data_IF_937468117497
#
_entry.id   IF_937468117497
#
_cell.length_a   1.000
_cell.length_b   1.000
_cell.length_c   1.000
_cell.angle_alpha   90.00
_cell.angle_beta   90.00
_cell.angle_gamma   90.00
#
_symmetry.space_group_name_H-M   'P 1'
#
loop_
_entity.id
_entity.type
_entity.pdbx_description
1 polymer ?
#
# COMPACT_ATOMS: atom_id res chain seq x y z
N UNK A 1 17.82 8.69 17.90
CA UNK A 1 17.96 7.57 17.89
C UNK A 1 17.72 7.05 16.28
N UNK A 2 18.84 7.99 15.28
CA UNK A 2 19.08 7.87 14.39
C UNK A 2 20.97 7.66 13.77
N UNK A 3 21.15 6.90 14.41
CA UNK A 3 22.12 6.24 13.58
C UNK A 3 21.96 5.53 12.24
N UNK A 4 22.28 6.47 11.07
CA UNK A 4 22.17 6.10 9.51
C UNK A 4 22.12 5.32 8.75
N UNK A 5 22.54 3.79 10.04
CA UNK A 5 22.91 2.53 9.25
C UNK A 5 21.57 1.45 9.11
N UNK A 6 22.01 1.01 7.25
CA UNK A 6 20.81 0.27 6.85
C UNK A 6 20.67 -0.76 7.40
N UNK A 7 20.48 -0.92 8.70
CA UNK A 7 20.37 -2.26 9.36
C UNK A 7 19.22 -2.81 8.77
N UNK A 8 19.45 -4.18 9.32
CA UNK A 8 18.03 -5.14 9.03
C UNK A 8 17.96 -5.95 10.62
N UNK A 9 16.51 -5.78 10.78
CA UNK A 9 16.28 -6.30 11.99
C UNK A 9 14.73 -7.76 11.87
N UNK A 10 15.00 -8.60 12.36
CA UNK A 10 14.30 -9.71 12.54
C UNK A 10 13.75 -9.82 13.53
N UNK A 11 12.47 -10.20 13.50
CA UNK A 11 11.88 -10.56 15.01
C UNK A 11 11.53 -11.62 14.83
N UNK A 12 12.09 -12.73 15.47
CA UNK A 12 11.30 -14.12 15.37
C UNK A 12 10.13 -14.33 16.39
N UNK A 13 8.81 -14.78 15.36
CA UNK A 13 7.84 -15.35 16.33
C UNK A 13 7.73 -16.60 16.72
N UNK A 14 8.68 -17.69 16.58
CA UNK A 14 9.14 -18.84 16.95
C UNK A 14 9.35 -19.12 18.16
N UNK A 15 8.49 -20.11 19.23
CA UNK A 15 8.73 -19.46 20.89
C UNK A 15 8.43 -18.03 21.48
N UNK A 16 9.53 -17.61 22.08
CA UNK A 16 9.16 -16.05 22.81
C UNK A 16 9.76 -15.29 21.83
N UNK A 17 9.48 -14.48 21.41
CA UNK A 17 9.58 -13.46 20.68
C UNK A 17 10.85 -12.38 21.21
N UNK A 18 11.60 -12.57 19.83
CA UNK A 18 13.07 -12.20 19.92
C UNK A 18 13.38 -10.82 18.68
N UNK A 19 13.67 -10.25 18.93
CA UNK A 19 14.31 -9.24 18.25
C UNK A 19 16.14 -9.55 17.96
N UNK A 20 16.72 -10.24 16.52
CA UNK A 20 17.45 -9.87 16.55
C UNK A 20 18.28 -9.48 15.12
N UNK A 21 19.43 -8.38 15.31
CA UNK A 21 19.84 -7.92 13.74
C UNK A 21 20.56 -8.74 12.74
N UNK A 22 20.01 -8.69 11.73
CA UNK A 22 20.71 -9.46 10.81
C UNK A 22 21.71 -8.58 10.03
N UNK A 23 22.87 -9.33 9.92
CA UNK A 23 24.48 -8.55 9.30
C UNK A 23 24.47 -9.24 7.54
N UNK A 24 23.55 -8.68 6.46
CA UNK A 24 23.30 -9.28 4.86
C UNK A 24 24.48 -9.03 4.57
N UNK A 25 24.75 -9.83 3.44
CA UNK A 25 25.71 -9.81 2.87
C UNK A 25 25.43 -8.65 1.50
N UNK A 26 26.59 -8.40 0.76
CA UNK A 26 26.28 -7.45 -0.46
C UNK A 26 26.22 -6.10 0.12
N UNK A 27 25.96 -5.13 -0.61
CA UNK A 27 26.25 -3.61 -0.56
C UNK A 27 24.10 -3.57 -0.22
N UNK A 28 24.17 -3.20 0.99
CA UNK A 28 22.68 -2.28 1.25
C UNK A 28 22.27 -1.24 0.12
N UNK A 29 20.97 -0.66 -0.06
CA UNK A 29 20.53 0.44 -0.16
C UNK A 29 21.14 1.68 0.70
N UNK A 30 20.99 2.86 0.31
CA UNK A 30 21.12 4.27 0.92
C UNK A 30 20.31 4.11 2.08
N UNK A 31 20.57 4.58 2.96
CA UNK A 31 20.13 4.57 4.57
C UNK A 31 18.87 6.08 3.83
N UNK A 32 17.39 5.57 3.70
CA UNK A 32 16.42 6.40 3.47
C UNK A 32 14.88 6.00 4.12
N UNK A 33 14.32 7.12 4.40
CA UNK A 33 12.97 7.47 4.14
C UNK A 33 11.61 7.10 3.69
N UNK A 34 10.95 7.13 4.05
CA UNK A 34 9.43 6.54 2.80
C UNK A 34 9.55 5.98 1.80
N UNK A 35 10.69 5.27 1.43
CA UNK A 35 10.43 3.74 0.69
C UNK A 35 9.48 2.91 0.81
N UNK A 36 9.14 2.17 -0.01
CA UNK A 36 8.17 1.28 -0.26
C UNK A 36 8.94 -0.39 -0.27
N UNK A 37 8.13 -1.59 0.49
CA UNK A 37 8.87 -3.07 0.61
C UNK A 37 7.54 -3.65 0.34
N UNK A 38 7.62 -5.07 -0.91
CA UNK A 38 6.80 -5.81 -0.46
C UNK A 38 7.73 -6.86 -0.27
N UNK A 39 6.89 -8.15 0.20
CA UNK A 39 7.28 -9.61 0.64
C UNK A 39 6.99 -10.14 -1.17
N UNK A 40 8.18 -10.92 -1.90
CA UNK A 40 8.22 -11.63 -3.01
C UNK A 40 8.11 -13.16 -2.41
N UNK A 41 7.02 -14.05 -2.10
CA UNK A 41 7.17 -15.06 -0.98
C UNK A 41 7.54 -16.47 -2.20
N UNK A 42 7.54 -15.66 -3.46
CA UNK A 42 7.62 -16.86 -4.65
C UNK A 42 9.66 -17.34 -4.83
N UNK A 43 9.90 -15.85 -4.28
CA UNK A 43 11.65 -16.07 -4.24
C UNK A 43 12.11 -16.16 -3.20
N UNK A 44 11.34 -15.95 -1.94
CA UNK A 44 12.00 -15.60 -0.56
C UNK A 44 12.76 -14.67 -0.18
N UNK A 45 11.80 -13.43 -0.66
CA UNK A 45 13.11 -11.68 -0.48
C UNK A 45 11.72 -10.39 -0.50
N UNK A 46 12.77 -9.61 0.33
CA UNK A 46 12.43 -8.36 -0.05
C UNK A 46 12.22 -7.60 -0.88
N UNK A 47 11.61 -6.76 -1.44
CA UNK A 47 12.19 -6.11 -2.55
C UNK A 47 11.74 -4.73 -2.22
N UNK A 48 12.38 -3.97 -2.42
CA UNK A 48 12.63 -2.17 -1.71
C UNK A 48 12.29 -1.25 -3.13
N UNK A 49 11.58 -0.35 -3.09
CA UNK A 49 11.93 0.81 -4.35
C UNK A 49 11.78 2.53 -3.84
N UNK A 50 12.11 2.74 -4.33
CA UNK A 50 12.39 4.60 -4.28
C UNK A 50 12.73 4.71 -2.36
N UNK A 51 11.71 6.00 -2.19
CA UNK A 51 12.24 6.53 -1.22
C UNK A 51 13.04 8.23 -1.17
N UNK A 52 13.38 8.57 -0.01
CA UNK A 52 14.64 10.05 0.25
C UNK A 52 15.96 9.39 1.29
N UNK A 53 16.92 9.73 0.62
CA UNK A 53 18.21 9.33 1.39
C UNK A 53 18.72 10.39 1.78
N UNK A 54 18.35 11.63 1.72
CA UNK A 54 18.47 12.68 2.36
C UNK A 54 19.51 13.60 0.89
N UNK A 55 19.61 12.93 0.25
CA UNK A 55 20.45 13.59 -1.17
C UNK A 55 19.06 14.19 -1.73
N UNK A 56 17.94 13.18 -2.09
CA UNK A 56 17.09 13.28 -3.19
C UNK A 56 15.92 11.82 -3.10
N UNK A 57 15.18 12.04 -3.68
CA UNK A 57 14.21 11.10 -4.18
C UNK A 57 14.76 9.75 -5.20
N UNK A 58 14.69 9.02 -4.91
CA UNK A 58 15.08 7.13 -5.25
C UNK A 58 14.05 6.87 -6.42
N UNK A 59 14.43 6.22 -7.40
CA UNK A 59 14.18 5.18 -8.44
C UNK A 59 14.48 3.67 -8.14
N UNK A 60 15.58 3.56 -7.80
CA UNK A 60 16.06 2.30 -7.89
C UNK A 60 15.39 1.50 -7.42
N UNK A 61 15.82 -0.10 -7.39
CA UNK A 61 14.86 -1.09 -7.37
C UNK A 61 16.25 -2.22 -6.22
N UNK A 62 15.41 -2.83 -4.93
CA UNK A 62 16.60 -3.60 -4.11
C UNK A 62 16.00 -4.47 -3.80
N UNK A 63 16.92 -6.11 -3.76
CA UNK A 63 16.02 -6.87 -3.23
C UNK A 63 16.84 -7.42 -1.95
N UNK A 64 16.55 -8.57 -0.95
CA UNK A 64 16.66 -8.69 0.18
C UNK A 64 16.53 -10.27 0.13
N UNK A 65 17.00 -11.04 -0.45
CA UNK A 65 17.03 -12.27 -0.18
C UNK A 65 16.92 -12.55 1.48
N UNK A 66 16.30 -13.35 1.64
CA UNK A 66 15.62 -14.06 3.39
C UNK A 66 15.63 -15.28 3.95
N UNK A 67 16.85 -16.30 2.92
CA UNK A 67 17.22 -17.34 3.20
C UNK A 67 18.31 -17.52 4.60
N UNK A 68 18.68 -18.93 4.08
CA UNK A 68 19.93 -18.59 5.47
C UNK A 68 21.33 -18.33 5.12
N UNK A 69 21.34 -17.43 4.03
CA UNK A 69 21.94 -16.73 3.96
C UNK A 69 21.66 -15.37 3.05
N UNK A 70 21.27 -14.56 4.23
CA UNK A 70 20.19 -12.99 3.66
C UNK A 70 21.81 -11.70 2.94
N UNK A 71 21.13 -11.97 1.80
CA UNK A 71 22.13 -10.55 1.02
C UNK A 71 21.27 -9.61 0.01
N UNK A 72 21.93 -8.04 0.56
CA UNK A 72 21.37 -7.16 -0.52
C UNK A 72 21.99 -7.64 -1.92
N UNK A 73 21.17 -6.94 -2.83
CA UNK A 73 21.77 -7.02 -4.58
C UNK A 73 20.95 -5.72 -4.62
N UNK A 74 21.32 -5.03 -5.64
CA UNK A 74 20.60 -4.09 -6.61
C UNK A 74 19.89 -4.72 -7.59
N UNK A 75 18.88 -4.40 -7.96
CA UNK A 75 17.75 -4.65 -8.96
C UNK A 75 18.27 -4.28 -10.28
N UNK A 76 18.52 -4.87 -11.73
CA UNK A 76 18.29 -4.18 -12.71
C UNK A 76 17.14 -4.69 -13.60
N UNK A 77 15.58 -3.80 -13.16
CA UNK A 77 14.77 -4.35 -14.01
C UNK A 77 14.66 -4.13 -15.43
N UNK A 78 14.56 -4.21 -16.56
CA UNK A 78 13.98 -3.89 -17.99
C UNK A 78 13.01 -2.83 -17.80
N UNK A 79 13.08 -2.32 -18.53
CA UNK A 79 12.03 -0.97 -19.20
C UNK A 79 12.72 0.18 -19.11
N UNK A 80 11.08 1.10 -18.31
CA UNK A 80 11.82 2.40 -18.19
C UNK A 80 11.05 2.55 -16.46
N UNK A 81 11.63 2.72 -15.38
CA UNK A 81 11.69 2.86 -14.24
C UNK A 81 10.52 3.63 -13.81
N UNK A 82 9.49 3.81 -12.61
CA UNK A 82 9.06 5.15 -12.43
C UNK A 82 9.98 6.37 -12.43
N UNK A 83 10.00 7.56 -11.77
CA UNK A 83 10.38 9.08 -11.70
C UNK A 83 10.70 8.87 -10.48
N UNK A 84 11.90 9.08 -10.07
CA UNK A 84 12.35 9.05 -8.31
C UNK A 84 11.38 10.27 -8.18
N UNK A 85 10.62 8.58 -6.28
CA UNK A 85 9.72 9.17 -5.55
C UNK A 85 9.44 8.84 -4.05
N UNK A 86 9.12 9.40 -3.56
CA UNK A 86 8.96 9.00 -2.12
C UNK A 86 7.69 9.15 -1.77
N UNK A 87 7.02 8.17 -0.73
CA UNK A 87 5.54 8.29 0.51
C UNK A 87 4.57 7.88 -0.74
N UNK A 88 5.25 7.09 -1.71
CA UNK A 88 4.01 6.27 -2.62
C UNK A 88 3.64 4.88 -1.74
N UNK A 89 2.66 4.44 -2.23
CA UNK A 89 2.86 2.94 -1.64
C UNK A 89 2.62 1.74 -2.90
N UNK A 90 3.00 0.70 -2.03
CA UNK A 90 3.12 -0.67 -3.28
C UNK A 90 2.20 -1.55 -2.51
N UNK A 91 1.90 -2.57 -3.01
CA UNK A 91 1.61 -3.78 -3.26
C UNK A 91 2.10 -5.02 -3.80
N UNK A 92 2.10 -6.48 -3.00
CA UNK A 92 2.12 -7.12 -4.24
C UNK A 92 0.84 -7.54 -4.36
N UNK A 93 0.71 -7.93 -5.83
CA UNK A 93 -0.02 -8.77 -6.56
C UNK A 93 0.47 -9.72 -6.85
N UNK A 94 -0.17 -11.23 -6.17
CA UNK A 94 -0.02 -12.31 -6.21
C UNK A 94 -0.39 -13.64 -7.56
N UNK A 95 -1.41 -12.64 -8.00
CA UNK A 95 -2.03 -13.25 -9.36
C UNK A 95 -1.08 -13.40 -10.43
N UNK A 96 -0.38 -12.09 -10.72
CA UNK A 96 0.42 -11.75 -11.44
C UNK A 96 1.94 -11.51 -11.23
N UNK A 97 2.18 -11.77 -10.04
CA UNK A 97 3.63 -11.93 -9.93
C UNK A 97 4.31 -10.55 -9.78
N UNK A 98 3.77 -9.67 -9.29
CA UNK A 98 4.45 -8.24 -9.22
C UNK A 98 4.21 -7.31 -8.16
N UNK A 99 5.00 -6.71 -8.08
CA UNK A 99 4.99 -5.31 -7.40
C UNK A 99 3.51 -4.10 -7.99
N UNK A 100 3.05 -3.49 -7.65
CA UNK A 100 2.11 -2.49 -8.17
C UNK A 100 2.42 -1.35 -7.04
N UNK A 101 3.06 0.12 -7.46
CA UNK A 101 3.26 0.95 -7.41
C UNK A 101 2.01 2.16 -7.67
N UNK A 102 1.77 2.89 -6.45
CA UNK A 102 0.81 3.69 -6.80
C UNK A 102 1.34 5.55 -6.06
N UNK A 103 0.96 6.32 -6.71
CA UNK A 103 1.50 7.98 -6.21
C UNK A 103 3.02 8.33 -5.73
N UNK A 104 3.01 9.10 -4.81
CA UNK A 104 4.20 9.29 -4.39
C UNK A 104 4.28 11.04 -4.48
N UNK A 105 4.66 11.89 -3.34
CA UNK A 105 5.36 13.14 -3.40
C UNK A 105 3.84 14.57 -3.39
N UNK A 106 2.97 13.98 -3.27
CA UNK A 106 1.99 14.62 -3.51
C UNK A 106 1.58 15.14 -4.86
N UNK A 107 2.55 14.64 -5.75
CA UNK A 107 2.28 15.16 -7.44
C UNK A 107 2.06 14.10 -8.58
N UNK A 108 2.02 12.90 -7.77
CA UNK A 108 1.88 11.66 -8.73
C UNK A 108 0.86 11.07 -8.41
N UNK A 109 -0.26 10.50 -9.39
CA UNK A 109 -1.03 9.49 -9.50
C UNK A 109 -0.85 8.73 -10.62
N UNK A 110 0.26 8.11 -11.27
CA UNK A 110 0.68 7.74 -12.03
C UNK A 110 0.61 5.92 -11.42
N UNK A 111 0.46 5.08 -11.80
CA UNK A 111 0.54 3.56 -11.71
C UNK A 111 1.02 2.73 -12.09
N UNK A 112 2.60 2.01 -11.55
CA UNK A 112 3.89 1.45 -12.39
C UNK A 112 3.58 -0.47 -11.65
N UNK A 113 3.72 -0.87 -12.18
CA UNK A 113 4.52 -1.87 -12.30
C UNK A 113 5.31 -2.75 -12.18
N UNK A 114 6.00 -3.73 -11.12
CA UNK A 114 7.54 -4.69 -11.64
C UNK A 114 7.40 -5.48 -11.62
N UNK A 115 7.14 -6.31 -12.99
CA UNK A 115 6.65 -7.91 -13.10
C UNK A 115 8.20 -8.62 -12.39
N UNK A 116 8.23 -9.37 -11.66
CA UNK A 116 8.64 -10.19 -10.68
C UNK A 116 8.82 -11.36 -11.35
N UNK A 117 7.92 -11.77 -12.75
CA UNK A 117 8.20 -12.97 -13.29
C UNK A 117 9.29 -13.27 -13.91
N UNK A 118 10.20 -13.85 -13.91
CA UNK A 118 11.42 -13.92 -15.11
C UNK A 118 12.41 -12.96 -14.75
N UNK A 119 12.86 -12.29 -15.83
CA UNK A 119 13.96 -10.90 -15.39
C UNK A 119 12.47 -9.87 -15.06
N UNK A 120 13.26 -8.91 -14.10
CA UNK A 120 12.34 -7.88 -13.52
C UNK A 120 12.00 -6.95 -14.57
N UNK A 121 11.02 -6.19 -15.01
CA UNK A 121 10.82 -5.31 -15.57
C UNK A 121 9.54 -4.21 -15.34
N UNK A 122 10.17 -3.04 -15.31
CA UNK A 122 9.10 -2.04 -14.69
C UNK A 122 8.01 -1.77 -16.38
N UNK A 123 6.91 -1.33 -16.19
CA UNK A 123 6.11 -0.89 -17.32
C UNK A 123 5.13 0.08 -16.22
N UNK A 124 4.68 0.98 -17.03
CA UNK A 124 3.43 2.18 -16.81
C UNK A 124 2.19 1.14 -16.93
N UNK A 125 1.29 1.04 -16.02
CA UNK A 125 0.02 0.96 -16.06
C UNK A 125 -1.02 1.75 -16.69
N UNK A 126 -1.89 1.33 -17.44
CA UNK A 126 -2.52 2.59 -17.66
C UNK A 126 -3.99 2.18 -17.87
N UNK A 127 -5.04 2.16 -16.49
CA UNK A 127 -5.93 2.05 -15.83
C UNK A 127 -7.05 3.13 -16.37
N UNK A 128 -8.13 2.26 -16.93
CA UNK A 128 -9.05 3.06 -17.21
C UNK A 128 -10.00 4.08 -15.95
N UNK A 129 -10.76 4.89 -15.91
CA UNK A 129 -11.58 5.21 -15.06
C UNK A 129 -11.18 6.82 -14.86
N UNK A 130 -11.14 7.10 -13.66
CA UNK A 130 -10.87 8.61 -13.02
C UNK A 130 -9.65 7.63 -11.91
N UNK A 131 -8.29 8.00 -11.73
CA UNK A 131 -7.46 7.72 -10.75
C UNK A 131 -7.48 8.76 -9.64
N UNK A 132 -7.64 8.46 -8.46
CA UNK A 132 -7.29 9.61 -7.39
C UNK A 132 -6.50 10.91 -7.88
N UNK A 133 -6.90 11.58 -7.52
CA UNK A 133 -5.82 12.97 -7.54
C UNK A 133 -4.78 12.57 -7.01
N UNK A 134 -3.27 13.22 -7.38
CA UNK A 134 -1.87 13.20 -6.86
C UNK A 134 -1.95 12.80 -5.44
N UNK A 135 -1.04 11.99 -5.04
CA UNK A 135 -0.81 12.12 -3.41
C UNK A 135 0.07 11.11 -3.07
N UNK A 136 0.37 11.57 -1.51
CA UNK A 136 1.64 10.83 -0.79
C UNK A 136 0.95 10.37 0.22
N UNK A 137 1.95 9.64 1.23
CA UNK A 137 2.13 9.66 2.21
C UNK A 137 0.22 8.87 2.89
N UNK A 138 -0.13 8.22 1.66
CA UNK A 138 -1.39 7.79 1.50
C UNK A 138 -1.02 6.32 2.22
N UNK A 139 -2.27 5.37 2.13
CA UNK A 139 -2.27 3.87 2.50
C UNK A 139 -2.67 3.40 1.46
N UNK A 140 -1.95 1.62 1.24
CA UNK A 140 -3.01 0.95 0.86
C UNK A 140 -2.42 -0.26 1.00
N UNK A 141 -3.74 -1.12 0.65
CA UNK A 141 -4.22 -2.88 0.99
C UNK A 141 -3.88 -3.76 -0.61
N UNK A 142 -4.06 -5.03 -0.72
CA UNK A 142 -4.33 -5.87 -1.71
C UNK A 142 -5.76 -6.47 -0.91
N UNK A 143 -6.95 -6.54 -1.47
CA UNK A 143 -8.32 -6.64 -1.35
C UNK A 143 -8.11 -8.30 -2.60
N UNK A 144 -7.83 -9.60 -1.93
CA UNK A 144 -7.27 -10.40 -2.73
C UNK A 144 -8.54 -11.58 -3.03
N UNK A 145 -9.75 -11.24 -2.39
CA UNK A 145 -11.56 -11.24 -2.92
C UNK A 145 -11.67 -10.18 -3.94
N UNK A 146 -11.13 -9.41 -4.65
CA UNK A 146 -12.06 -8.88 -5.79
C UNK A 146 -10.76 -8.46 -6.12
N UNK A 147 -9.11 -8.95 -6.55
CA UNK A 147 -8.09 -8.83 -7.06
C UNK A 147 -8.07 -7.42 -7.14
N UNK A 148 -7.95 -6.60 -6.34
CA UNK A 148 -7.44 -5.12 -6.39
C UNK A 148 -7.24 -4.37 -5.38
N UNK A 149 -6.57 -2.95 -5.30
CA UNK A 149 -5.57 -2.54 -4.51
C UNK A 149 -6.79 -1.69 -4.06
N UNK A 150 -6.92 -1.04 -2.97
CA UNK A 150 -7.76 -0.17 -2.17
C UNK A 150 -6.77 0.90 -1.65
N UNK A 151 -6.87 2.16 -1.89
CA UNK A 151 -6.26 3.14 -1.77
C UNK A 151 -7.05 3.93 -0.53
N UNK A 152 -6.55 4.57 0.88
CA UNK A 152 -7.23 5.76 1.26
C UNK A 152 -6.08 6.90 1.75
N UNK A 153 -6.75 8.22 1.50
CA UNK A 153 -6.14 9.18 2.03
C UNK A 153 -5.11 9.68 1.44
N UNK A 154 -4.30 10.18 2.20
CA UNK A 154 -3.57 11.48 2.18
C UNK A 154 -2.83 12.15 1.68
N UNK A 155 -1.57 13.16 1.69
CA UNK A 155 -1.75 14.93 1.69
C UNK A 155 -2.54 15.25 2.03
N UNK A 156 -2.63 15.38 3.72
CA UNK A 156 -3.43 15.84 4.59
C UNK A 156 -4.80 16.52 4.37
N UNK A 157 -5.18 16.78 3.08
CA UNK A 157 -6.85 17.05 2.56
C UNK A 157 -7.66 15.73 2.04
N UNK A 158 -7.32 14.65 2.02
CA UNK A 158 -7.62 13.31 1.57
C UNK A 158 -8.46 12.63 2.65
N UNK A 159 -9.82 12.20 2.45
CA UNK A 159 -10.04 10.79 3.10
C UNK A 159 -10.69 10.34 2.26
N UNK A 160 -11.13 10.26 1.10
CA UNK A 160 -11.18 9.59 -0.16
C UNK A 160 -10.63 8.11 -0.08
N UNK A 161 -11.92 6.86 -0.47
CA UNK A 161 -10.99 5.84 -1.00
C UNK A 161 -11.52 5.27 -2.11
N UNK A 162 -10.48 4.66 -2.67
CA UNK A 162 -10.10 4.36 -4.44
C UNK A 162 -10.25 2.94 -4.08
N UNK A 163 -10.12 2.07 -5.62
CA UNK A 163 -10.23 0.71 -5.54
C UNK A 163 -9.54 0.70 -7.48
N UNK A 164 -8.59 0.26 -7.47
CA UNK A 164 -7.65 -0.12 -8.44
C UNK A 164 -8.21 -1.33 -8.72
N UNK A 165 -9.34 -2.12 -9.76
CA UNK A 165 -9.50 -3.39 -9.78
C UNK A 165 -7.76 -3.64 -10.85
N UNK A 166 -7.90 -5.23 -10.37
CA UNK A 166 -6.32 -5.44 -10.91
C UNK A 166 -6.94 -6.53 -11.73
N UNK A 167 -7.95 -6.93 -11.87
CA UNK A 167 -8.82 -8.41 -12.70
C UNK A 167 -8.97 -7.31 -13.66
N UNK A 168 -8.91 -8.60 -14.84
CA UNK A 168 -9.48 -7.91 -16.64
C UNK A 168 -8.45 -6.97 -16.84
N UNK A 169 -9.12 -5.86 -17.52
CA UNK A 169 -8.71 -4.80 -18.06
C UNK A 169 -8.82 -3.68 -16.62
N UNK A 170 -7.48 -3.10 -16.03
CA UNK A 170 -7.24 -2.65 -14.90
C UNK A 170 -8.10 -1.29 -15.02
N UNK A 171 -8.51 -1.03 -13.80
CA UNK A 171 -9.61 0.30 -13.58
C UNK A 171 -9.99 1.11 -12.39
N UNK A 172 -9.29 2.30 -12.39
CA UNK A 172 -9.73 2.63 -10.80
C UNK A 172 -11.00 3.34 -10.80
N UNK A 173 -11.79 3.67 -9.82
CA UNK A 173 -13.11 3.78 -9.28
C UNK A 173 -12.97 4.35 -7.60
N UNK A 174 -13.57 5.53 -8.08
CA UNK A 174 -13.95 5.65 -6.30
C UNK A 174 -14.82 4.90 -5.41
N UNK A 175 -14.44 4.37 -4.27
CA UNK A 175 -15.60 4.09 -3.70
C UNK A 175 -15.95 4.84 -2.82
N UNK A 176 -17.28 4.35 -2.51
CA UNK A 176 -18.52 5.29 -1.58
C UNK A 176 -18.46 4.61 0.06
N UNK A 177 -17.88 4.44 0.02
CA UNK A 177 -18.47 3.58 1.82
C UNK A 177 -19.47 4.41 2.91
N UNK A 178 -20.77 3.74 3.29
CA UNK A 178 -20.97 3.81 3.86
C UNK A 178 -20.60 4.40 5.11
N UNK A 179 -21.68 5.04 6.12
CA UNK A 179 -21.26 5.86 7.72
C UNK A 179 -20.59 7.01 7.56
N UNK A 180 -19.28 7.17 8.48
CA UNK A 180 -18.95 8.55 8.89
C UNK A 180 -16.87 7.95 8.51
N UNK A 181 -16.31 8.02 7.66
CA UNK A 181 -15.11 7.88 7.44
C UNK A 181 -14.75 8.39 8.44
N UNK A 182 -12.97 7.73 8.42
CA UNK A 182 -11.77 8.77 9.34
C UNK A 182 -12.08 10.10 8.59
N UNK A 183 -11.68 11.13 9.46
CA UNK A 183 -11.14 12.64 9.13
C UNK A 183 -10.03 12.61 7.78
N UNK A 184 -9.89 13.30 7.00
CA UNK A 184 -8.39 13.68 6.29
C UNK A 184 -7.23 13.09 7.17
N UNK A 185 -6.21 12.39 6.49
CA UNK A 185 -5.25 12.22 7.49
C UNK A 185 -4.18 11.59 6.45
N UNK A 186 -2.56 11.36 7.25
CA UNK A 186 -1.67 11.25 5.97
C UNK A 186 -0.54 10.37 6.93
N UNK A 187 0.24 9.44 6.15
CA UNK A 187 1.34 9.01 7.92
C UNK A 187 0.76 7.88 8.50
N UNK A 188 -0.85 7.64 8.27
CA UNK A 188 -1.46 6.56 9.02
C UNK A 188 -0.77 5.12 8.19
N UNK A 189 -1.35 3.99 9.03
CA UNK A 189 -1.09 2.71 8.45
C UNK A 189 -2.20 1.92 8.64
N UNK A 190 -2.21 0.93 7.22
CA UNK A 190 -3.21 0.02 7.05
C UNK A 190 -3.17 -1.14 6.68
N UNK A 191 -3.69 -2.31 7.47
CA UNK A 191 -3.51 -3.83 6.99
C UNK A 191 -5.03 -3.78 6.23
N UNK A 192 -4.97 -5.49 5.50
CA UNK A 192 -6.09 -6.42 5.12
C UNK A 192 -6.45 -6.76 6.43
N UNK A 193 -7.65 -7.32 6.91
CA UNK A 193 -7.96 -8.46 8.07
C UNK A 193 -8.76 -9.56 7.06
N UNK A 194 -8.05 -10.36 6.84
CA UNK A 194 -8.64 -11.71 5.70
C UNK A 194 -9.66 -11.95 6.83
N UNK A 195 -9.89 -12.17 7.83
CA UNK A 195 -11.44 -12.78 8.58
C UNK A 195 -12.33 -12.34 8.72
N UNK A 196 -12.41 -10.63 8.40
CA UNK A 196 -13.36 -9.85 8.31
C UNK A 196 -13.55 -9.30 6.90
N UNK A 197 -12.63 -9.87 6.32
CA UNK A 197 -12.79 -8.78 4.84
C UNK A 197 -13.06 -7.25 5.09
N UNK A 198 -12.12 -6.90 5.66
CA UNK A 198 -11.67 -5.48 5.90
C UNK A 198 -10.36 -4.51 5.87
N UNK A 199 -10.35 -3.04 5.29
CA UNK A 199 -9.67 -2.91 5.65
C UNK A 199 -9.80 -1.95 7.32
N UNK A 200 -8.45 -2.05 7.80
CA UNK A 200 -8.36 -1.62 9.34
C UNK A 200 -7.07 -0.51 9.09
N UNK A 201 -7.49 0.54 9.61
CA UNK A 201 -6.58 2.17 9.33
C UNK A 201 -6.39 2.47 10.40
N UNK A 202 -5.07 2.70 11.12
CA UNK A 202 -5.01 3.34 12.55
C UNK A 202 -3.77 4.78 12.42
N UNK A 203 -3.75 5.59 13.55
CA UNK A 203 -3.60 6.85 13.67
C UNK A 203 -3.46 8.05 12.36
N UNK A 204 -2.11 8.31 12.38
CA UNK A 204 -1.83 9.21 10.86
C UNK A 204 -1.97 10.57 11.40
N UNK A 205 -2.02 11.78 10.60
CA UNK A 205 -2.10 13.27 11.35
C UNK A 205 -2.94 13.56 10.05
N UNK A 206 -3.17 14.90 10.56
CA UNK A 206 -3.35 16.27 9.58
C UNK A 206 -3.00 17.37 9.07
N UNK A 207 -1.88 17.61 9.85
CA UNK A 207 -0.62 18.04 9.80
C UNK A 207 -1.05 19.59 11.18
N UNK A 208 -1.86 19.10 12.02
CA UNK A 208 -1.73 19.49 13.42
C UNK A 208 -2.28 18.67 14.30
N UNK A 209 -2.51 17.74 14.04
CA UNK A 209 -2.91 16.52 15.30
C UNK A 209 -2.85 15.06 14.76
N UNK A 210 -1.93 15.17 15.90
CA UNK A 210 -1.42 13.44 15.38
C UNK A 210 -2.39 12.31 16.01
N UNK A 211 -3.03 11.18 15.30
CA UNK A 211 -4.27 10.73 15.33
C UNK A 211 -3.72 9.12 16.40
N UNK A 212 -4.25 9.10 17.06
CA UNK A 212 -4.01 7.35 18.13
C UNK A 212 -5.74 6.49 18.00
N UNK A 213 -6.33 6.57 16.94
CA UNK A 213 -7.54 6.43 16.36
C UNK A 213 -7.31 5.17 15.26
N UNK A 214 -8.01 3.46 15.82
CA UNK A 214 -8.61 2.54 14.96
C UNK A 214 -9.45 3.14 14.45
N UNK A 215 -9.97 2.91 13.00
CA UNK A 215 -11.02 2.33 11.98
C UNK A 215 -10.95 1.01 11.37
N UNK A 216 -11.76 1.04 11.22
CA UNK A 216 -11.97 -0.19 9.79
C UNK A 216 -12.92 -0.21 9.07
N UNK A 217 -13.13 -0.57 7.85
CA UNK A 217 -13.93 -0.25 6.59
C UNK A 217 -13.79 -1.82 6.10
N UNK A 218 -15.08 -1.90 5.98
CA UNK A 218 -15.67 -3.75 5.51
C UNK A 218 -15.38 -3.32 4.08
N UNK A 219 -15.30 -4.23 3.28
CA UNK A 219 -15.11 -4.49 2.34
C UNK A 219 -16.03 -5.07 1.32
N UNK A 220 -16.93 -6.02 2.07
CA UNK A 220 -18.37 -6.73 1.24
C UNK A 220 -19.01 -5.35 0.69
N UNK A 221 -19.71 -6.34 -0.36
CA UNK A 221 -19.93 -5.96 -1.47
C UNK A 221 -20.95 -4.13 -1.40
N UNK A 222 -20.36 -3.67 -2.59
CA UNK A 222 -20.49 -2.45 -2.53
C UNK A 222 -21.63 -2.24 -4.09
N UNK A 223 -22.71 -1.78 -3.66
CA UNK A 223 -23.31 -0.76 -5.26
C UNK A 223 -22.61 0.07 -5.90
N UNK A 224 -21.98 -0.37 -6.94
CA UNK A 224 -21.44 0.34 -7.72
C UNK A 224 -22.52 1.40 -8.43
N UNK A 225 -22.24 3.10 -7.68
CA UNK A 225 -23.69 3.77 -8.30
C UNK A 225 -23.77 3.58 -9.95
N UNK A 226 -24.00 3.89 -10.95
CA UNK A 226 -24.25 4.27 -12.08
C UNK A 226 -24.36 5.46 -12.27
N UNK A 227 -23.76 6.63 -12.80
CA UNK A 227 -24.29 7.80 -13.21
C UNK A 227 -25.62 8.14 -13.37
N UNK A 228 -26.64 8.26 -13.14
CA UNK A 228 -27.79 8.66 -13.25
C UNK A 228 -29.15 8.89 -12.97
N UNK A 229 -29.31 7.87 -11.75
CA UNK A 229 -30.65 7.29 -10.85
C UNK A 229 -30.89 7.76 -9.51
N UNK A 230 -31.21 8.98 -9.15
CA UNK A 230 -31.54 9.43 -8.06
C UNK A 230 -32.87 8.76 -8.35
N UNK A 231 -32.99 7.98 -7.62
CA UNK A 231 -34.85 8.11 -6.95
C UNK A 231 -34.87 7.00 -5.91
N UNK A 232 -35.15 7.07 -4.53
CA UNK A 232 -35.17 6.03 -3.89
C UNK A 232 -36.41 5.05 -3.59
N UNK A 233 -35.62 4.26 -4.20
CA UNK A 233 -36.71 2.58 -3.31
C UNK A 233 -36.27 2.33 -2.29
N UNK A 234 -37.49 2.31 -1.15
CA UNK A 234 -37.51 1.43 0.20
C UNK A 234 -37.38 -0.28 -0.25
N UNK A 235 -36.82 -0.98 0.61
CA UNK A 235 -37.63 -2.00 1.10
C UNK A 235 -36.70 -2.77 1.65
N UNK A 236 -36.74 -4.05 2.48
CA UNK A 236 -35.78 -3.97 4.15
C UNK A 236 -34.93 -4.67 4.37
N UNK A 237 -34.47 -5.72 3.80
CA UNK A 237 -33.76 -7.06 4.95
C UNK A 237 -32.34 -7.47 4.43
N UNK A 238 -31.50 -7.44 5.23
CA UNK A 238 -30.33 -8.04 5.24
C UNK A 238 -29.04 -7.74 4.84
N UNK A 239 -29.04 -6.71 4.09
CA UNK A 239 -27.54 -6.43 3.37
C UNK A 239 -26.35 -6.28 4.36
N UNK A 240 -25.16 -6.58 4.54
CA UNK A 240 -24.16 -5.80 5.26
C UNK A 240 -23.67 -5.01 4.20
N UNK A 241 -24.08 -4.01 4.51
CA UNK A 241 -23.41 -2.62 3.10
C UNK A 241 -21.89 -2.27 3.85
N UNK A 242 -20.92 -2.23 3.51
CA UNK A 242 -19.63 -2.15 4.00
C UNK A 242 -19.75 -0.46 4.47
N UNK A 243 -19.72 -0.28 5.92
CA UNK A 243 -19.24 0.43 6.82
C UNK A 243 -17.81 1.02 7.49
N UNK A 244 -17.75 2.27 7.99
CA UNK A 244 -16.92 2.86 8.63
C UNK A 244 -17.27 2.62 9.88
N UNK A 245 -16.53 1.85 10.77
CA UNK A 245 -16.34 1.79 12.34
C UNK A 245 -15.15 2.09 12.87
N UNK A 246 -15.35 3.25 14.10
CA UNK A 246 -14.07 2.97 15.57
C UNK A 246 -14.29 2.20 16.54
N UNK A 247 -13.21 1.53 16.13
CA UNK A 247 -12.86 0.57 16.91
C UNK A 247 -12.77 0.59 18.49
N UNK A 248 -13.36 0.13 19.53
CA UNK A 248 -12.72 0.64 21.17
C UNK A 248 -11.94 -0.61 21.30
N UNK A 249 -10.63 -0.74 21.71
CA UNK A 249 -9.73 -1.39 21.88
C UNK A 249 -10.10 -1.37 23.68
N UNK A 250 -10.69 -2.41 24.19
CA UNK A 250 -11.00 -2.24 25.54
C UNK A 250 -9.77 -2.26 26.45
N UNK A 251 -9.46 -1.39 27.05
CA UNK A 251 -8.01 -1.38 27.74
C UNK A 251 -7.85 -2.54 28.94
#
# INVERSE_FOLDING_TARGET
FSDGNGDVWVLSLAGSPAWSQLAPAGTPPSARNHHTAIYDPVRDRMVVFGGYDGFGSRNDTWALSLGESPAWSQLAPAGTPPSPQNGHTAIYDPVRDRMVVFGGSSTLNDTWVLSLAGIPAWSQLAPTGTPPSPRGWHTAIYDPLRDRMVVFAGSGVSNDTWALSLAGSPAWSKLAPAGIPPSARYEHTAIYDPVRDRMVVFGGTDGSTSRNNTWALSLAEWTVLPYGDLRPRSRPDGGVRGHWHRLRLFQ
#
